data_IF_807919866735
#
_entry.id   IF_807919866735
#
_cell.length_a   1.000
_cell.length_b   1.000
_cell.length_c   1.000
_cell.angle_alpha   90.00
_cell.angle_beta   90.00
_cell.angle_gamma   90.00
#
_symmetry.space_group_name_H-M   'P 1'
#
loop_
_entity.id
_entity.type
_entity.pdbx_description
1 polymer ?
#
# COMPACT_ATOMS: atom_id res chain seq x y z
N UNK A 1 -6.24 -23.14 5.40
CA UNK A 1 -6.73 -22.23 6.40
C UNK A 1 -6.38 -20.57 6.26
N UNK A 2 -7.39 -19.99 6.52
CA UNK A 2 -7.26 -18.58 6.34
C UNK A 2 -6.82 -17.71 7.74
N UNK A 3 -6.17 -17.11 7.70
CA UNK A 3 -5.54 -16.12 8.70
C UNK A 3 -5.74 -14.46 8.67
N UNK A 4 -6.30 -13.68 10.04
CA UNK A 4 -6.73 -12.76 9.35
C UNK A 4 -6.22 -11.81 10.20
N UNK A 5 -5.22 -10.64 10.05
CA UNK A 5 -4.28 -10.29 11.15
C UNK A 5 -4.09 -8.58 10.80
N UNK A 6 -3.62 -7.35 11.19
CA UNK A 6 -3.39 -6.56 10.95
C UNK A 6 -2.19 -6.31 9.58
N UNK A 7 -1.94 -5.82 8.53
CA UNK A 7 -1.32 -5.94 7.75
C UNK A 7 0.46 -5.51 7.94
N UNK A 8 0.59 -4.90 9.20
CA UNK A 8 1.57 -4.23 9.67
C UNK A 8 3.08 -4.90 9.74
N UNK A 9 4.37 -4.43 9.34
CA UNK A 9 5.76 -5.72 9.56
C UNK A 9 6.39 -4.89 10.86
N UNK A 10 5.48 -3.51 11.49
CA UNK A 10 5.53 -2.94 12.66
C UNK A 10 5.46 -4.25 13.78
N UNK A 11 4.13 -4.48 13.69
CA UNK A 11 3.86 -5.04 15.08
C UNK A 11 3.89 -6.96 15.37
N UNK A 12 4.23 -7.32 16.04
CA UNK A 12 4.83 -8.79 16.72
C UNK A 12 3.75 -9.56 15.80
N UNK A 13 2.98 -9.56 16.01
CA UNK A 13 1.45 -10.70 15.67
C UNK A 13 1.73 -10.70 14.17
N UNK A 14 1.56 -10.07 13.38
CA UNK A 14 1.41 -10.52 11.64
C UNK A 14 2.86 -11.01 11.41
N UNK A 15 3.87 -10.59 11.42
CA UNK A 15 5.71 -11.06 11.48
C UNK A 15 5.57 -12.31 11.74
N UNK A 16 4.90 -13.16 12.98
CA UNK A 16 4.70 -14.19 13.35
C UNK A 16 4.00 -14.80 12.26
N UNK A 17 2.74 -14.51 11.85
CA UNK A 17 2.24 -15.15 10.49
C UNK A 17 2.63 -14.99 9.28
N UNK A 18 3.36 -13.88 9.05
CA UNK A 18 4.01 -13.54 7.99
C UNK A 18 4.95 -14.64 7.96
N UNK A 19 5.77 -15.08 8.94
CA UNK A 19 6.70 -16.00 8.90
C UNK A 19 6.20 -17.88 9.04
N UNK A 20 5.30 -17.92 9.38
CA UNK A 20 4.34 -19.17 9.68
C UNK A 20 4.21 -19.54 8.45
N UNK A 21 3.63 -18.38 7.36
CA UNK A 21 3.01 -18.08 5.92
C UNK A 21 4.33 -18.68 5.15
N UNK A 22 5.21 -17.92 5.42
CA UNK A 22 6.94 -18.36 4.73
C UNK A 22 7.03 -19.74 4.82
N UNK A 23 7.41 -19.99 6.12
CA UNK A 23 7.43 -21.80 6.56
C UNK A 23 6.95 -22.33 5.97
N UNK A 24 5.23 -22.68 5.59
CA UNK A 24 4.65 -23.46 4.82
C UNK A 24 4.89 -23.48 3.48
N UNK A 25 4.78 -22.02 2.84
CA UNK A 25 5.13 -22.08 1.73
C UNK A 25 6.30 -22.82 1.40
N UNK A 26 7.58 -22.75 1.92
CA UNK A 26 9.13 -23.79 2.30
C UNK A 26 8.96 -24.93 2.05
N UNK A 27 7.83 -25.55 2.97
CA UNK A 27 7.52 -27.09 3.20
C UNK A 27 6.58 -27.47 1.74
N UNK A 28 5.73 -26.43 1.61
CA UNK A 28 4.97 -26.98 0.39
C UNK A 28 6.39 -27.34 -1.24
N UNK A 29 7.44 -26.40 -1.39
CA UNK A 29 8.14 -26.26 -2.06
C UNK A 29 9.21 -27.56 -2.09
N UNK A 30 9.53 -27.84 -1.04
CA UNK A 30 10.46 -29.40 -0.67
C UNK A 30 9.70 -30.69 -1.26
N UNK A 31 8.39 -30.93 -0.72
CA UNK A 31 7.83 -31.92 -1.40
C UNK A 31 7.45 -31.82 -2.41
N UNK A 32 7.42 -30.97 -3.20
CA UNK A 32 7.23 -30.60 -4.47
C UNK A 32 8.26 -31.14 -5.29
N UNK A 33 9.50 -30.69 -5.50
CA UNK A 33 10.94 -31.35 -5.62
C UNK A 33 11.36 -32.87 -5.41
N UNK A 34 10.70 -32.82 -4.36
CA UNK A 34 10.84 -34.91 -4.15
C UNK A 34 9.70 -35.57 -4.32
N UNK A 35 10.13 -36.02 -5.76
CA UNK A 35 9.11 -37.10 -6.13
C UNK A 35 8.53 -38.01 -5.57
N UNK A 36 7.68 -37.88 -4.22
CA UNK A 36 6.78 -38.52 -3.90
C UNK A 36 5.79 -38.11 -3.91
N UNK A 37 5.31 -39.19 -4.89
CA UNK A 37 3.84 -39.57 -5.81
C UNK A 37 2.19 -39.63 -4.57
N UNK A 38 2.50 -39.21 -3.59
CA UNK A 38 1.83 -39.20 -2.69
C UNK A 38 1.33 -37.62 -2.33
N UNK A 39 -0.07 -37.60 -3.62
CA UNK A 39 -0.69 -36.29 -3.80
C UNK A 39 -1.05 -35.93 -2.36
N UNK A 40 -0.33 -35.44 -1.28
CA UNK A 40 -1.25 -34.54 0.02
C UNK A 40 -1.15 -33.72 -0.88
N UNK A 41 -2.73 -33.06 -0.62
CA UNK A 41 -3.33 -31.88 -0.69
C UNK A 41 -2.31 -31.04 -0.38
N UNK A 42 -1.75 -29.69 -0.88
CA UNK A 42 -0.75 -28.89 -0.24
C UNK A 42 -1.60 -28.09 0.34
N UNK A 43 -1.66 -28.21 1.83
CA UNK A 43 -2.33 -26.99 2.87
C UNK A 43 -1.37 -25.93 2.92
N UNK A 44 -2.20 -24.94 1.85
CA UNK A 44 -1.89 -23.97 1.89
C UNK A 44 -2.26 -22.64 2.81
N UNK A 45 -1.72 -21.83 3.66
CA UNK A 45 -1.83 -21.32 4.69
C UNK A 45 -2.23 -20.10 3.85
N UNK A 46 -3.03 -19.35 3.92
CA UNK A 46 -3.69 -18.05 3.79
C UNK A 46 -3.69 -16.92 4.79
N UNK A 47 -3.13 -15.18 4.56
CA UNK A 47 -3.00 -14.54 5.58
C UNK A 47 -3.28 -13.07 5.04
N UNK A 48 -4.33 -12.31 5.13
CA UNK A 48 -5.08 -11.75 4.92
C UNK A 48 -4.40 -10.58 5.96
N UNK A 49 -3.28 -9.41 5.43
CA UNK A 49 -3.20 -8.25 6.19
C UNK A 49 -4.19 -7.49 5.87
N UNK A 50 -5.19 -6.38 7.13
CA UNK A 50 -6.22 -5.59 7.23
C UNK A 50 -5.28 -4.41 7.92
N UNK A 51 -5.18 -3.25 7.07
CA UNK A 51 -4.56 -1.85 7.37
C UNK A 51 -5.19 -0.87 6.83
N UNK A 52 -4.87 0.51 7.52
CA UNK A 52 -5.63 1.44 7.03
C UNK A 52 -4.69 2.22 5.81
N UNK A 53 -4.80 2.55 5.08
CA UNK A 53 -4.69 3.35 3.96
C UNK A 53 -3.87 4.32 4.37
N UNK A 54 -4.64 5.23 4.90
CA UNK A 54 -3.77 6.35 5.53
C UNK A 54 -2.40 6.53 6.37
N UNK A 55 -2.11 5.16 6.77
CA UNK A 55 -1.46 4.72 7.54
C UNK A 55 0.16 4.04 7.16
N UNK A 56 -0.28 3.44 5.52
CA UNK A 56 0.80 3.04 4.84
C UNK A 56 2.04 3.48 4.26
N UNK A 57 3.41 2.98 4.07
CA UNK A 57 4.53 3.75 3.85
C UNK A 57 4.31 3.88 2.24
N UNK A 58 5.12 4.68 1.31
CA UNK A 58 4.77 4.53 -0.24
C UNK A 58 3.57 4.30 -0.49
N UNK A 59 2.42 4.47 -0.03
CA UNK A 59 1.21 3.66 -0.52
C UNK A 59 0.90 4.75 -1.94
N UNK A 60 1.42 5.86 -2.47
CA UNK A 60 1.55 6.31 -3.56
C UNK A 60 2.03 5.46 -4.71
N UNK A 61 2.99 4.40 -4.39
CA UNK A 61 3.49 3.93 -5.13
C UNK A 61 2.12 2.61 -5.87
N UNK A 62 1.54 2.24 -4.81
CA UNK A 62 0.29 1.44 -4.70
C UNK A 62 -0.84 2.10 -5.82
N UNK A 63 -0.88 3.09 -6.19
CA UNK A 63 -1.90 3.74 -6.77
C UNK A 63 -1.06 4.16 -8.57
N UNK A 64 -1.96 2.95 -9.62
CA UNK A 64 -1.76 3.07 -10.54
C UNK A 64 -3.00 3.30 -11.39
N UNK A 65 -2.91 4.83 -11.66
CA UNK A 65 -3.89 5.24 -13.02
C UNK A 65 -3.52 4.52 -14.24
N UNK A 66 -4.43 4.00 -14.68
CA UNK A 66 -4.72 3.39 -16.22
C UNK A 66 -4.56 4.52 -17.11
N UNK A 67 -3.05 5.41 -17.39
CA UNK A 67 -3.33 6.21 -18.99
C UNK A 67 -2.44 5.49 -19.67
N UNK A 68 -3.06 5.03 -20.34
CA UNK A 68 -2.33 4.79 -21.86
C UNK A 68 -3.34 6.13 -22.99
N UNK A 69 -2.10 6.61 -22.70
CA UNK A 69 -2.38 7.82 -23.96
C UNK A 69 -0.92 8.43 -24.25
N UNK A 70 -0.64 8.37 -25.25
CA UNK A 70 0.63 8.55 -25.95
C UNK A 70 1.67 9.97 -25.48
N UNK A 71 2.78 9.88 -25.00
CA UNK A 71 3.49 10.90 -24.72
C UNK A 71 4.37 12.05 -26.17
N UNK A 72 3.42 11.45 -27.30
CA UNK A 72 3.78 12.20 -28.56
C UNK A 72 3.36 13.81 -29.06
N UNK A 73 2.35 13.50 -28.30
CA UNK A 73 1.60 15.18 -28.46
C UNK A 73 2.01 16.39 -27.28
N UNK A 74 2.46 16.18 -26.09
CA UNK A 74 2.68 17.18 -25.43
C UNK A 74 3.31 18.10 -25.26
N UNK A 75 4.63 17.28 -26.00
CA UNK A 75 6.22 18.58 -26.63
C UNK A 75 5.71 19.49 -27.60
N UNK A 76 4.68 19.54 -28.22
CA UNK A 76 4.50 20.74 -29.14
C UNK A 76 4.07 22.27 -28.31
N UNK A 77 3.17 21.90 -27.62
CA UNK A 77 2.03 22.88 -26.31
C UNK A 77 2.85 23.39 -25.41
N UNK A 78 4.43 23.10 -25.12
CA UNK A 78 5.42 23.48 -24.19
C UNK A 78 6.34 24.67 -24.99
N UNK A 79 6.85 24.21 -26.02
CA UNK A 79 8.15 24.79 -26.67
C UNK A 79 6.81 26.30 -27.57
N UNK A 80 5.69 26.11 -27.76
CA UNK A 80 4.89 27.72 -27.85
C UNK A 80 4.59 28.31 -26.60
N UNK A 81 4.72 27.63 -25.44
CA UNK A 81 4.56 28.83 -24.30
C UNK A 81 5.87 29.42 -24.25
N UNK A 82 6.92 28.54 -24.22
CA UNK A 82 8.48 29.43 -24.11
C UNK A 82 8.58 30.93 -24.77
N UNK A 83 8.10 30.40 -26.56
CA UNK A 83 8.27 31.52 -27.23
C UNK A 83 7.92 32.54 -27.12
N UNK A 84 6.32 32.76 -26.54
CA UNK A 84 5.53 33.75 -25.74
C UNK A 84 6.56 34.50 -24.45
N UNK A 85 6.97 33.64 -23.73
CA UNK A 85 7.46 33.99 -22.36
C UNK A 85 8.68 34.93 -23.32
N UNK A 86 9.65 34.62 -23.82
CA UNK A 86 11.18 35.23 -24.24
C UNK A 86 10.14 36.51 -25.11
N UNK A 87 8.92 36.69 -25.69
CA UNK A 87 8.85 37.92 -26.08
C UNK A 87 8.41 39.16 -25.32
N UNK A 88 8.02 38.65 -23.91
CA UNK A 88 7.62 39.38 -22.81
C UNK A 88 8.20 39.83 -22.36
N UNK A 89 9.58 40.00 -22.62
CA UNK A 89 10.56 40.18 -21.54
C UNK A 89 11.58 41.48 -22.20
N UNK A 90 11.51 42.12 -23.30
CA UNK A 90 12.19 43.05 -24.16
C UNK A 90 11.71 44.32 -23.52
N UNK A 91 10.28 44.67 -22.78
CA UNK A 91 10.31 46.08 -22.30
C UNK A 91 9.49 46.13 -21.11
N UNK A 92 10.38 46.86 -20.49
CA UNK A 92 10.09 46.95 -19.20
C UNK A 92 11.30 47.49 -17.78
N UNK A 93 11.58 48.74 -17.71
CA UNK A 93 12.53 48.44 -16.43
C UNK A 93 12.23 49.10 -15.36
N UNK A 94 13.23 49.06 -14.19
CA UNK A 94 13.74 49.39 -13.25
C UNK A 94 12.94 49.14 -11.70
N UNK A 95 13.42 48.51 -10.85
CA UNK A 95 13.47 48.53 -9.68
C UNK A 95 12.33 48.37 -8.54
N UNK A 96 12.69 48.12 -7.52
CA UNK A 96 12.71 47.81 -6.18
C UNK A 96 13.12 46.67 -5.03
N UNK A 97 14.06 46.60 -4.24
CA UNK A 97 14.23 45.88 -3.04
C UNK A 97 13.67 45.32 -2.13
N UNK A 98 13.86 44.25 -1.80
CA UNK A 98 13.41 43.58 -0.71
C UNK A 98 13.89 42.28 -0.27
N UNK A 99 14.93 42.93 1.00
CA UNK A 99 15.81 41.65 2.04
C UNK A 99 15.21 40.43 2.36
N UNK A 100 16.05 39.47 1.78
CA UNK A 100 15.83 38.17 1.84
C UNK A 100 16.31 37.94 3.44
N UNK A 101 15.54 38.28 4.80
CA UNK A 101 16.04 37.21 5.84
C UNK A 101 15.77 36.31 5.94
N UNK A 102 16.83 34.91 5.62
CA UNK A 102 16.69 33.12 5.70
C UNK A 102 16.10 33.10 7.03
N UNK A 103 15.65 32.64 7.18
CA UNK A 103 15.37 32.12 8.82
C UNK A 103 15.49 30.95 8.57
N UNK A 104 16.59 30.37 9.39
CA UNK A 104 17.44 28.93 9.92
C UNK A 104 16.08 28.49 10.34
N UNK A 105 15.50 27.69 9.67
CA UNK A 105 14.30 26.66 10.41
C UNK A 105 15.84 25.36 10.17
N UNK A 106 15.62 24.89 11.82
CA UNK A 106 16.19 23.55 11.98
C UNK A 106 15.24 22.91 11.57
N UNK A 107 15.72 21.97 10.34
CA UNK A 107 14.99 21.13 10.24
C UNK A 107 15.20 19.52 11.13
N UNK A 108 13.74 19.53 11.95
CA UNK A 108 13.64 18.40 12.96
C UNK A 108 13.21 17.53 12.09
N UNK A 109 13.85 17.00 11.95
CA UNK A 109 13.87 15.09 11.27
C UNK A 109 12.17 14.58 11.76
N UNK A 110 11.52 15.16 10.71
CA UNK A 110 9.94 14.17 10.60
C UNK A 110 10.22 12.90 10.93
N UNK A 111 9.99 12.24 11.68
CA UNK A 111 9.84 10.61 12.16
C UNK A 111 8.77 10.26 11.07
N UNK A 112 8.45 9.64 10.26
CA UNK A 112 7.56 9.22 9.32
C UNK A 112 6.69 7.61 9.91
N UNK A 113 5.78 7.92 10.79
CA UNK A 113 4.78 7.05 11.58
C UNK A 113 4.34 6.03 11.08
N UNK A 114 4.09 6.46 9.72
CA UNK A 114 3.62 5.22 8.92
C UNK A 114 4.23 3.48 9.08
N UNK A 115 3.59 2.15 8.65
CA UNK A 115 3.73 1.36 8.53
C UNK A 115 4.34 0.60 7.45
N UNK A 116 5.24 -0.25 7.31
CA UNK A 116 5.20 -0.94 6.36
C UNK A 116 4.41 -2.12 6.31
N UNK A 117 3.57 -2.75 4.88
CA UNK A 117 2.69 -4.03 4.74
C UNK A 117 3.91 -5.07 4.99
N UNK A 118 3.81 -6.24 5.82
CA UNK A 118 4.09 -7.72 5.58
C UNK A 118 4.62 -8.34 4.74
N UNK A 119 5.55 -8.59 4.19
CA UNK A 119 5.94 -8.93 2.51
C UNK A 119 5.11 -10.58 2.93
N UNK A 120 5.24 -11.37 3.61
CA UNK A 120 4.62 -13.06 3.47
C UNK A 120 3.59 -13.17 3.53
N UNK A 121 2.70 -12.08 4.20
CA UNK A 121 1.12 -11.77 3.61
C UNK A 121 0.43 -12.60 2.05
N UNK A 122 -0.39 -12.92 2.08
CA UNK A 122 -0.96 -13.66 0.85
C UNK A 122 -1.86 -12.32 0.40
N UNK A 123 -2.45 -11.53 0.85
CA UNK A 123 -3.25 -10.39 0.53
C UNK A 123 -3.41 -9.65 1.46
N UNK A 124 -3.71 -7.94 0.86
CA UNK A 124 -4.19 -7.33 1.74
C UNK A 124 -5.36 -6.71 1.38
N UNK A 125 -6.27 -6.14 2.55
CA UNK A 125 -7.46 -5.26 2.27
C UNK A 125 -7.01 -3.90 3.43
N UNK A 126 -6.63 -2.78 2.38
CA UNK A 126 -6.79 -1.37 2.62
C UNK A 126 -7.81 -0.88 2.81
N UNK A 127 -8.60 -0.32 4.07
CA UNK A 127 -9.82 0.44 4.09
C UNK A 127 -9.12 2.23 4.18
N UNK A 128 -9.78 3.06 3.28
CA UNK A 128 -9.66 3.85 3.64
C UNK A 128 -11.09 5.04 4.15
N UNK A 129 -10.81 6.06 4.60
CA UNK A 129 -12.09 6.84 5.34
C UNK A 129 -11.93 7.83 5.10
N UNK A 130 -11.38 8.33 3.72
CA UNK A 130 -10.95 9.47 2.74
C UNK A 130 -10.10 10.50 4.35
N UNK A 131 -9.47 9.77 5.03
CA UNK A 131 -8.96 11.01 6.35
C UNK A 131 -7.43 10.47 5.97
N UNK A 132 -6.46 11.62 6.79
CA UNK A 132 -5.04 10.96 6.41
C UNK A 132 -4.60 10.82 7.75
N UNK A 133 -5.67 10.79 8.98
CA UNK A 133 -5.23 10.30 10.03
C UNK A 133 -5.23 9.22 10.59
N UNK A 134 -4.81 7.95 11.01
CA UNK A 134 -4.78 7.06 11.64
C UNK A 134 -5.67 6.40 12.13
N UNK A 135 -6.98 5.40 11.65
CA UNK A 135 -8.41 5.57 12.24
C UNK A 135 -8.55 4.19 12.64
N UNK A 136 -9.69 3.77 13.19
CA UNK A 136 -9.66 2.39 14.12
C UNK A 136 -9.68 1.07 13.52
N UNK A 137 -8.42 1.00 12.99
CA UNK A 137 -8.31 -0.44 12.21
C UNK A 137 -9.01 -1.83 13.10
N UNK A 138 -9.14 -2.17 14.53
CA UNK A 138 -9.25 -2.83 14.78
C UNK A 138 -10.89 -3.09 14.57
N UNK A 139 -12.28 -1.74 14.70
CA UNK A 139 -13.30 -1.95 14.32
C UNK A 139 -13.65 -2.64 12.84
N UNK A 140 -13.04 -2.24 12.07
CA UNK A 140 -12.84 -2.46 10.48
C UNK A 140 -12.68 -4.09 10.49
N UNK A 141 -11.48 -4.72 11.44
CA UNK A 141 -11.47 -6.09 11.62
C UNK A 141 -12.49 -7.40 12.01
N UNK A 142 -12.84 -6.37 13.36
CA UNK A 142 -14.12 -7.30 13.95
C UNK A 142 -15.24 -7.53 13.18
N UNK A 143 -15.46 -6.40 12.11
CA UNK A 143 -16.87 -6.45 11.39
C UNK A 143 -16.48 -7.46 10.58
N UNK A 144 -15.54 -7.50 9.76
CA UNK A 144 -14.67 -8.64 8.75
C UNK A 144 -14.84 -9.81 9.13
N UNK A 145 -13.91 -9.76 10.36
CA UNK A 145 -14.21 -11.23 11.02
C UNK A 145 -15.87 -11.69 10.87
N UNK A 146 -16.29 -11.10 11.77
CA UNK A 146 -17.81 -11.46 11.97
C UNK A 146 -18.48 -11.54 10.98
N UNK A 147 -18.65 -10.94 9.40
CA UNK A 147 -19.33 -11.20 8.50
C UNK A 147 -18.49 -12.66 7.52
N UNK A 148 -17.01 -13.00 7.89
CA UNK A 148 -16.67 -14.12 7.05
C UNK A 148 -17.08 -15.02 8.57
N UNK A 149 -17.27 -15.56 9.33
CA UNK A 149 -17.70 -16.23 10.27
C UNK A 149 -19.22 -16.56 9.94
N UNK A 150 -19.88 -15.40 10.17
CA UNK A 150 -21.66 -16.08 9.79
C UNK A 150 -21.84 -16.20 8.46
N UNK A 151 -21.35 -15.99 7.29
CA UNK A 151 -21.16 -16.68 5.72
C UNK A 151 -20.60 -17.64 5.83
N UNK A 152 -19.76 -18.29 6.44
CA UNK A 152 -18.89 -19.84 6.50
C UNK A 152 -20.51 -20.30 7.59
N UNK A 153 -21.00 -19.70 8.37
CA UNK A 153 -22.33 -20.73 9.12
C UNK A 153 -22.95 -21.05 8.57
N UNK A 154 -23.54 -20.07 7.77
CA UNK A 154 -24.71 -20.45 6.90
C UNK A 154 -24.32 -21.35 5.59
N UNK A 155 -23.03 -20.91 5.16
CA UNK A 155 -22.96 -22.07 4.02
C UNK A 155 -22.60 -23.47 4.64
N UNK A 156 -22.49 -23.85 5.80
CA UNK A 156 -22.30 -24.85 7.02
C UNK A 156 -23.77 -25.40 6.76
N UNK A 157 -24.66 -24.60 6.35
CA UNK A 157 -26.02 -25.10 6.84
C UNK A 157 -27.08 -25.12 5.79
N UNK A 158 -26.39 -24.99 4.72
CA UNK A 158 -27.29 -25.23 3.15
C UNK A 158 -26.41 -26.26 2.37
N UNK A 159 -25.27 -26.68 3.28
CA UNK A 159 -24.53 -28.34 3.09
C UNK A 159 -24.87 -29.55 3.71
N UNK A 160 -25.89 -29.24 4.38
CA UNK A 160 -26.02 -30.45 5.50
C UNK A 160 -27.54 -31.20 4.82
#
# INVERSE_FOLDING_TARGET
>A
AWILTNGSKNEVGPRLVGEVVYKNKLKNKRNTAGNNINIREEKNIYAIGVSNWANIKNREELIRSEKKIEASGLKKLGELSESLVKKAKADGSKEDKESSQRKNVQKKKRIDSRQELEPNHTQFILFDDGTLKPSYEDHYRENLARVISCGAQRASKVLK
#
